data_IF_640811577201
#
_entry.id   IF_640811577201
#
_cell.length_a   1.000
_cell.length_b   1.000
_cell.length_c   1.000
_cell.angle_alpha   90.00
_cell.angle_beta   90.00
_cell.angle_gamma   90.00
#
_symmetry.space_group_name_H-M   'P 1'
#
loop_
_entity.id
_entity.type
_entity.pdbx_description
1 polymer ?
#
# COMPACT_ATOMS: atom_id res chain seq x y z
N UNK A 1 -10.73 13.12 -9.72
CA UNK A 1 -10.93 11.45 -10.04
C UNK A 1 -11.14 11.18 -11.45
N UNK A 2 -11.70 11.52 -12.20
CA UNK A 2 -11.83 10.96 -13.60
C UNK A 2 -10.38 10.76 -13.88
N UNK A 3 -9.35 11.63 -13.78
CA UNK A 3 -7.88 12.00 -14.29
C UNK A 3 -7.35 10.55 -13.94
N UNK A 4 -7.22 10.50 -12.41
CA UNK A 4 -6.75 9.54 -11.95
C UNK A 4 -7.05 8.10 -12.69
N UNK A 5 -8.08 8.02 -12.86
CA UNK A 5 -8.68 6.84 -13.02
C UNK A 5 -8.49 6.53 -14.15
N UNK A 6 -8.54 7.33 -15.51
CA UNK A 6 -7.80 7.24 -16.93
C UNK A 6 -6.52 6.79 -16.71
N UNK A 7 -5.74 7.93 -15.78
CA UNK A 7 -4.20 6.96 -15.59
C UNK A 7 -4.07 5.87 -15.11
N UNK A 8 -4.67 5.37 -14.07
CA UNK A 8 -4.24 4.09 -13.75
C UNK A 8 -4.71 2.96 -14.67
N UNK A 9 -5.85 3.57 -15.60
CA UNK A 9 -6.60 2.09 -16.91
C UNK A 9 -5.23 1.96 -17.89
N UNK A 10 -4.30 3.17 -17.89
CA UNK A 10 -2.86 2.76 -18.83
C UNK A 10 -2.20 2.05 -18.25
N UNK A 11 -2.04 1.65 -17.13
CA UNK A 11 -0.92 0.96 -16.52
C UNK A 11 -1.53 -0.58 -15.47
N UNK A 12 -2.64 -0.44 -15.61
CA UNK A 12 -3.88 -1.72 -15.68
C UNK A 12 -3.50 -2.75 -16.50
N UNK A 13 -3.84 -4.18 -16.52
CA UNK A 13 -3.75 -5.11 -17.24
C UNK A 13 -5.06 -5.61 -17.52
N UNK A 14 -6.11 -5.73 -18.44
CA UNK A 14 -7.15 -5.96 -18.28
C UNK A 14 -7.34 -7.64 -17.87
N UNK A 15 -6.59 -8.51 -18.90
CA UNK A 15 -6.97 -9.70 -18.67
C UNK A 15 -6.77 -10.05 -17.54
N UNK A 16 -7.56 -10.76 -17.13
CA UNK A 16 -7.37 -11.98 -15.83
C UNK A 16 -6.97 -12.84 -15.14
N UNK A 17 -6.49 -13.13 -16.19
CA UNK A 17 -5.07 -14.33 -15.89
C UNK A 17 -3.69 -14.01 -16.19
N UNK A 18 -3.34 -12.79 -17.15
CA UNK A 18 -2.42 -11.85 -16.42
C UNK A 18 -1.70 -11.96 -15.45
N UNK A 19 -0.45 -11.86 -14.99
CA UNK A 19 0.28 -11.38 -13.91
C UNK A 19 1.46 -11.33 -14.22
N UNK A 20 1.95 -9.82 -13.84
CA UNK A 20 1.59 -9.23 -12.89
C UNK A 20 0.43 -8.03 -13.24
N UNK A 21 -0.44 -7.71 -12.35
CA UNK A 21 -1.80 -7.00 -12.91
C UNK A 21 -1.61 -5.45 -13.35
N UNK A 22 -0.04 -4.97 -13.23
CA UNK A 22 -0.02 -4.00 -13.18
C UNK A 22 1.18 -3.75 -13.79
N UNK A 23 1.41 -2.92 -15.05
CA UNK A 23 2.36 -2.80 -15.98
C UNK A 23 3.81 -1.90 -15.44
N UNK A 24 4.47 -2.63 -14.32
CA UNK A 24 5.63 -1.59 -13.95
C UNK A 24 7.18 -1.32 -14.63
N UNK A 25 6.94 -1.96 -15.51
CA UNK A 25 7.73 -1.76 -16.73
C UNK A 25 7.65 -0.32 -17.58
N UNK A 26 6.06 0.36 -17.82
CA UNK A 26 5.68 1.61 -18.00
C UNK A 26 5.74 2.62 -16.89
N UNK A 27 6.44 2.38 -15.91
CA UNK A 27 6.88 3.34 -14.94
C UNK A 27 7.94 3.80 -15.23
N UNK A 28 9.02 2.91 -15.68
CA UNK A 28 10.44 3.20 -16.13
C UNK A 28 10.76 3.86 -17.06
N UNK A 29 11.65 5.34 -16.79
CA UNK A 29 12.18 5.56 -18.07
C UNK A 29 13.44 5.30 -18.63
N UNK A 30 14.04 5.03 -19.57
CA UNK A 30 15.09 5.00 -20.06
C UNK A 30 15.67 5.54 -20.85
N UNK A 31 17.23 6.85 -20.84
CA UNK A 31 17.55 7.38 -21.77
C UNK A 31 18.87 7.34 -21.58
N UNK A 32 19.40 7.16 -22.31
CA UNK A 32 20.67 6.23 -22.49
C UNK A 32 21.31 5.10 -21.41
N UNK A 33 22.37 5.52 -20.84
CA UNK A 33 22.52 4.94 -19.32
C UNK A 33 22.00 5.82 -18.27
N UNK A 34 20.90 6.29 -18.40
CA UNK A 34 20.25 6.98 -17.36
C UNK A 34 18.78 6.29 -17.20
N UNK A 35 18.72 5.49 -15.93
CA UNK A 35 17.05 4.62 -15.29
C UNK A 35 16.36 5.89 -14.51
N UNK A 36 15.39 5.67 -14.87
CA UNK A 36 14.52 7.08 -13.42
C UNK A 36 13.10 6.28 -13.54
N UNK A 37 12.33 6.62 -12.43
CA UNK A 37 10.88 6.61 -12.49
C UNK A 37 10.21 7.36 -13.07
N UNK A 38 9.31 7.20 -14.11
CA UNK A 38 8.56 8.54 -14.84
C UNK A 38 7.11 8.18 -14.22
N UNK A 39 6.70 7.05 -13.21
CA UNK A 39 5.61 7.58 -12.85
C UNK A 39 5.21 6.27 -11.51
N UNK A 40 5.15 7.36 -10.96
CA UNK A 40 5.15 6.88 -9.09
C UNK A 40 3.61 5.89 -8.66
N UNK A 41 3.75 4.89 -9.79
CA UNK A 41 1.77 4.07 -9.64
C UNK A 41 1.60 3.81 -8.19
N UNK A 42 2.13 3.40 -7.73
CA UNK A 42 2.08 3.14 -5.97
C UNK A 42 1.39 4.36 -5.46
N UNK A 43 1.43 5.91 -5.62
CA UNK A 43 1.65 7.12 -5.63
C UNK A 43 -0.40 7.13 -6.11
N UNK A 44 -0.34 6.89 -7.39
CA UNK A 44 -1.46 7.08 -8.48
C UNK A 44 -2.09 6.32 -7.85
N UNK A 45 -2.10 4.61 -6.97
CA UNK A 45 -3.06 4.19 -6.74
C UNK A 45 -3.39 4.26 -4.80
N UNK A 46 -2.63 4.91 -4.35
CA UNK A 46 -2.83 5.55 -2.93
C UNK A 46 -4.04 6.73 -3.24
N UNK A 47 -3.87 8.03 -4.15
CA UNK A 47 -4.51 8.81 -4.43
C UNK A 47 -5.70 8.47 -4.48
N UNK A 48 -6.09 7.14 -5.89
CA UNK A 48 -7.10 6.52 -6.46
C UNK A 48 -7.92 5.97 -4.90
N UNK A 49 -7.21 4.97 -3.97
CA UNK A 49 -8.15 4.20 -3.01
C UNK A 49 -8.54 5.57 -1.99
N UNK A 50 -8.20 6.42 -1.39
CA UNK A 50 -7.89 7.32 -0.68
C UNK A 50 -9.38 8.40 -1.37
N UNK A 51 -9.54 8.43 -2.78
CA UNK A 51 -10.89 9.49 -3.36
C UNK A 51 -11.97 8.13 -2.90
N UNK A 52 -11.79 7.17 -3.69
CA UNK A 52 -12.60 5.78 -3.44
C UNK A 52 -13.16 5.91 -2.11
N UNK A 53 -12.63 5.36 -0.99
CA UNK A 53 -12.80 5.60 0.11
C UNK A 53 -13.61 6.63 0.62
N UNK A 54 -13.19 8.15 -0.05
CA UNK A 54 -14.01 9.44 0.78
C UNK A 54 -15.26 9.43 0.42
N UNK A 55 -15.57 8.78 -1.52
CA UNK A 55 -16.62 9.27 -1.82
C UNK A 55 -17.89 7.90 -1.63
N UNK A 56 -16.98 7.04 -1.16
CA UNK A 56 -18.03 6.11 -0.38
C UNK A 56 -18.80 6.20 0.86
N UNK A 57 -17.64 7.12 1.89
CA UNK A 57 -17.93 7.56 3.25
C UNK A 57 -18.68 8.90 3.07
N UNK A 58 -18.68 9.07 2.33
CA UNK A 58 -19.50 10.68 2.20
C UNK A 58 -20.44 11.32 1.11
N UNK A 59 -20.29 10.65 0.09
CA UNK A 59 -21.05 11.06 -0.93
C UNK A 59 -21.94 10.40 -1.58
N UNK A 60 -21.76 8.52 -1.41
CA UNK A 60 -22.36 7.76 -1.77
C UNK A 60 -24.15 7.85 -0.46
N UNK A 61 -24.05 7.97 0.72
CA UNK A 61 -24.93 7.98 1.23
C UNK A 61 -25.96 8.96 1.28
N UNK A 62 -25.67 10.29 0.41
CA UNK A 62 -26.23 11.06 -0.15
C UNK A 62 -27.03 11.39 -1.29
N UNK A 63 -26.13 10.50 -2.37
CA UNK A 63 -26.86 10.55 -3.65
C UNK A 63 -27.90 9.75 -3.69
N UNK A 64 -29.22 9.63 -4.41
CA UNK A 64 -30.26 8.66 -4.51
C UNK A 64 -30.30 8.22 -5.92
N UNK A 65 -30.02 9.83 -7.01
CA UNK A 65 -30.50 9.68 -7.92
C UNK A 65 -29.44 10.02 -9.61
N UNK A 66 -28.11 9.47 -9.19
CA UNK A 66 -27.28 10.19 -9.92
C UNK A 66 -26.47 8.40 -10.73
N UNK A 67 -26.59 7.86 -11.77
CA UNK A 67 -27.03 6.42 -12.41
C UNK A 67 -25.57 6.05 -12.69
N UNK A 68 -24.69 7.52 -13.42
CA UNK A 68 -23.75 7.41 -14.52
C UNK A 68 -22.38 7.32 -13.32
N UNK A 69 -22.20 8.40 -12.29
CA UNK A 69 -21.44 8.60 -11.40
C UNK A 69 -21.36 7.22 -10.67
N UNK A 70 -21.91 6.17 -10.51
CA UNK A 70 -22.06 5.48 -9.53
C UNK A 70 -21.52 4.05 -10.53
N UNK A 71 -21.78 4.24 -11.93
CA UNK A 71 -20.90 3.23 -12.97
C UNK A 71 -19.68 2.99 -12.94
N UNK A 72 -18.65 4.66 -12.85
CA UNK A 72 -17.25 4.74 -12.29
C UNK A 72 -16.57 4.16 -11.63
N UNK A 73 -17.32 4.85 -10.58
CA UNK A 73 -16.63 4.26 -8.82
C UNK A 73 -17.03 2.95 -9.12
N UNK A 74 -17.73 2.09 -9.28
CA UNK A 74 -17.83 0.54 -9.52
C UNK A 74 -17.02 -0.13 -10.11
N UNK A 75 -16.37 -0.31 -11.53
CA UNK A 75 -15.43 0.31 -12.07
C UNK A 75 -14.60 -0.10 -11.48
N UNK A 76 -13.73 1.01 -10.82
CA UNK A 76 -12.54 1.61 -9.65
C UNK A 76 -12.48 0.33 -8.81
N UNK A 77 -14.03 0.06 -8.22
CA UNK A 77 -13.67 -1.03 -7.23
C UNK A 77 -13.34 -2.59 -7.91
N UNK A 78 -14.08 -2.80 -8.87
CA UNK A 78 -13.53 -4.31 -9.60
C UNK A 78 -12.62 -4.15 -9.93
N UNK A 79 -12.09 -2.99 -10.04
CA UNK A 79 -10.61 -3.03 -11.03
C UNK A 79 -9.65 -2.93 -8.97
N UNK A 80 -9.64 -2.49 -8.51
CA UNK A 80 -9.02 -2.85 -7.07
C UNK A 80 -8.90 -3.64 -6.72
N UNK A 81 -9.95 -4.34 -6.69
CA UNK A 81 -10.56 -6.00 -6.06
C UNK A 81 -9.43 -6.60 -7.42
N UNK A 82 -9.68 -6.97 -8.58
CA UNK A 82 -8.89 -7.47 -9.46
C UNK A 82 -7.61 -6.99 -9.19
N UNK A 83 -6.64 -5.94 -9.25
CA UNK A 83 -5.61 -5.95 -8.76
C UNK A 83 -5.29 -6.53 -7.43
N UNK A 84 -6.05 -6.25 -6.37
CA UNK A 84 -5.69 -7.12 -4.86
C UNK A 84 -5.78 -8.78 -5.25
N UNK A 85 -7.11 -9.53 -5.83
CA UNK A 85 -6.73 -11.01 -6.00
C UNK A 85 -5.01 -11.08 -6.28
N UNK A 86 -4.78 -10.28 -7.85
CA UNK A 86 -3.80 -11.04 -8.67
C UNK A 86 -2.52 -10.74 -8.30
N UNK A 87 -2.50 -9.04 -7.52
CA UNK A 87 -1.22 -9.31 -6.17
C UNK A 87 -0.93 -10.14 -5.83
N UNK A 88 -2.36 -10.90 -5.06
CA UNK A 88 -1.86 -12.09 -4.12
C UNK A 88 -1.03 -13.05 -4.74
N UNK A 89 -1.49 -13.68 -5.76
CA UNK A 89 -1.37 -14.38 -6.36
C UNK A 89 0.02 -14.80 -7.50
N UNK A 90 0.50 -13.57 -7.70
CA UNK A 90 1.56 -13.31 -8.33
C UNK A 90 3.11 -13.38 -7.18
N UNK A 91 3.54 -14.34 -7.34
CA UNK A 91 4.69 -14.54 -6.90
C UNK A 91 6.14 -13.49 -7.54
N UNK A 92 7.58 -13.30 -6.33
CA UNK A 92 7.96 -12.46 -7.17
C UNK A 92 8.58 -12.65 -8.31
N UNK A 93 8.70 -13.76 -8.79
CA UNK A 93 9.18 -14.67 -10.20
C UNK A 93 8.39 -13.75 -11.21
N UNK A 94 7.42 -13.67 -11.01
CA UNK A 94 6.17 -12.68 -12.10
C UNK A 94 6.76 -11.37 -11.79
N UNK A 95 7.88 -10.85 -11.23
CA UNK A 95 7.95 -9.45 -11.01
C UNK A 95 9.56 -9.28 -11.33
N UNK A 96 9.85 -10.54 -11.76
CA UNK A 96 11.55 -10.40 -12.17
C UNK A 96 12.36 -10.11 -11.13
N UNK A 97 11.65 -10.42 -9.71
CA UNK A 97 12.50 -9.64 -8.65
C UNK A 97 12.67 -10.72 -7.33
N UNK A 98 12.86 -11.70 -7.71
CA UNK A 98 13.23 -13.16 -6.73
C UNK A 98 14.40 -12.81 -6.09
N UNK A 99 14.88 -13.87 -5.41
CA UNK A 99 16.67 -14.03 -4.62
C UNK A 99 17.14 -14.18 -5.75
N UNK A 100 17.14 -14.20 -7.31
CA UNK A 100 18.32 -14.47 -8.66
C UNK A 100 18.73 -12.76 -8.60
N UNK A 101 17.47 -12.22 -8.71
CA UNK A 101 17.75 -10.87 -9.20
C UNK A 101 18.76 -10.51 -8.75
N UNK A 102 19.40 -9.23 -9.87
CA UNK A 102 20.14 -8.22 -9.24
C UNK A 102 19.74 -6.48 -8.84
N UNK A 103 20.62 -5.99 -7.67
CA UNK A 103 19.47 -5.17 -6.56
C UNK A 103 20.94 -4.42 -6.61
N UNK A 104 21.90 -4.38 -7.61
CA UNK A 104 23.06 -3.49 -7.46
C UNK A 104 22.30 -1.66 -8.18
N UNK A 105 23.15 -1.08 -7.42
CA UNK A 105 22.69 0.55 -7.55
C UNK A 105 24.31 0.55 -8.78
N UNK A 106 24.99 -0.15 -9.20
CA UNK A 106 26.15 -0.10 -10.09
C UNK A 106 25.68 -0.53 -11.44
N UNK A 107 24.30 -0.95 -11.68
CA UNK A 107 23.98 -1.94 -13.07
C UNK A 107 22.83 -1.11 -13.17
N UNK A 108 22.14 -1.01 -14.19
CA UNK A 108 21.28 -0.49 -15.10
C UNK A 108 20.13 -1.44 -14.94
N UNK A 109 20.60 -2.86 -14.77
CA UNK A 109 19.19 -3.88 -14.29
C UNK A 109 18.87 -3.77 -12.89
N UNK A 110 20.45 -4.00 -11.98
CA UNK A 110 19.93 -3.53 -10.23
C UNK A 110 19.23 -2.40 -10.07
N UNK A 111 19.67 -1.00 -10.93
CA UNK A 111 18.63 0.20 -10.60
C UNK A 111 17.33 0.15 -10.91
N UNK A 112 16.81 -0.47 -12.38
CA UNK A 112 15.70 -0.94 -12.18
C UNK A 112 14.41 -1.89 -11.56
N UNK A 113 15.16 -2.88 -11.41
CA UNK A 113 14.72 -3.74 -9.88
C UNK A 113 14.35 -2.83 -9.21
N UNK A 114 15.49 -1.85 -8.61
CA UNK A 114 14.98 -1.68 -6.92
C UNK A 114 13.82 -0.77 -6.78
N UNK A 115 13.59 -0.27 -8.22
CA UNK A 115 12.55 0.88 -8.54
C UNK A 115 11.36 -0.04 -8.84
N UNK A 116 11.33 -1.11 -9.19
CA UNK A 116 10.23 -2.14 -9.63
C UNK A 116 9.91 -2.23 -8.26
N UNK A 117 10.80 -3.01 -7.46
CA UNK A 117 10.96 -3.53 -5.94
C UNK A 117 10.08 -2.45 -5.09
N UNK A 118 10.52 -1.24 -4.99
CA UNK A 118 9.86 -0.03 -4.75
C UNK A 118 8.55 0.23 -4.90
N UNK A 119 7.65 -0.07 -6.09
CA UNK A 119 6.97 0.06 -6.43
C UNK A 119 5.63 -1.45 -5.76
N UNK A 120 6.47 -2.65 -5.76
CA UNK A 120 5.62 -3.39 -5.71
C UNK A 120 5.44 -3.39 -4.24
N UNK A 121 6.82 -2.63 -3.62
CA UNK A 121 6.09 -2.84 -2.12
C UNK A 121 4.93 -1.76 -1.23
N UNK A 122 5.07 -0.47 -1.91
CA UNK A 122 3.96 0.61 -1.88
C UNK A 122 2.80 0.30 -2.83
N UNK A 123 2.96 -0.58 -3.67
CA UNK A 123 1.55 -1.11 -4.20
C UNK A 123 0.70 -2.03 -2.93
N UNK A 124 1.61 -3.27 -2.37
CA UNK A 124 1.16 -4.08 -1.61
C UNK A 124 0.55 -2.89 -0.31
N UNK A 125 1.33 -2.14 -0.03
CA UNK A 125 1.02 -0.92 1.23
C UNK A 125 -0.23 -0.61 1.40
N UNK A 126 -0.61 0.17 -0.55
CA UNK A 126 -1.46 1.00 -0.32
C UNK A 126 -3.07 -0.45 -0.51
N UNK A 127 -2.70 -1.64 -0.45
CA UNK A 127 -3.91 -2.56 -0.93
C UNK A 127 -4.04 -3.06 0.52
N UNK A 128 -3.14 -3.05 1.60
CA UNK A 128 -3.37 -3.72 2.98
C UNK A 128 -4.45 -2.66 3.19
N UNK A 129 -4.39 -1.19 3.14
CA UNK A 129 -4.97 -0.06 3.81
C UNK A 129 -6.28 0.06 3.09
N UNK A 130 -6.41 0.01 1.34
CA UNK A 130 -8.55 -0.34 0.94
C UNK A 130 -8.36 -1.40 1.61
N UNK A 131 -8.20 -3.12 1.66
CA UNK A 131 -8.61 -3.99 2.11
C UNK A 131 -9.19 -3.70 3.67
N UNK A 132 -8.71 -3.13 3.96
CA UNK A 132 -8.60 -3.27 5.42
C UNK A 132 -9.67 -2.05 5.86
N UNK A 133 -10.14 -1.09 4.72
CA UNK A 133 -10.88 0.04 5.19
C UNK A 133 -12.51 0.06 4.43
N UNK A 134 -12.38 -1.18 3.67
CA UNK A 134 -14.02 -1.75 2.95
C UNK A 134 -13.86 -3.06 3.71
N UNK A 135 -12.88 -3.48 4.56
CA UNK A 135 -13.45 -5.09 5.42
C UNK A 135 -15.22 -5.29 5.49
N UNK A 136 -15.53 -4.13 6.50
CA UNK A 136 -16.34 -4.19 7.80
C UNK A 136 -15.95 -5.79 8.07
N UNK A 137 -14.62 -5.92 8.63
CA UNK A 137 -14.37 -6.88 9.79
C UNK A 137 -14.77 -8.13 8.74
N UNK A 138 -14.67 -8.30 7.32
CA UNK A 138 -14.25 -9.56 6.54
C UNK A 138 -13.21 -10.86 7.09
N UNK A 139 -13.41 -11.48 7.58
CA UNK A 139 -12.74 -12.45 7.81
C UNK A 139 -11.48 -12.69 6.51
N UNK A 140 -12.49 -12.75 5.12
CA UNK A 140 -11.58 -13.05 4.13
C UNK A 140 -10.83 -11.71 3.35
N UNK A 141 -11.22 -10.49 3.53
CA UNK A 141 -10.31 -9.23 3.35
C UNK A 141 -9.70 -9.17 4.65
N UNK A 142 -9.35 -9.69 5.67
CA UNK A 142 -8.19 -9.37 6.80
C UNK A 142 -7.20 -10.81 5.93
N UNK A 143 -7.43 -11.92 5.62
CA UNK A 143 -6.34 -13.02 5.17
C UNK A 143 -5.83 -12.48 3.76
N UNK A 144 -6.92 -11.56 3.08
CA UNK A 144 -6.37 -10.81 1.61
C UNK A 144 -5.18 -9.61 2.20
N UNK A 145 -5.41 -8.94 3.29
CA UNK A 145 -4.88 -8.08 4.02
C UNK A 145 -2.95 -8.87 4.15
N UNK A 146 -3.50 -9.54 5.12
CA UNK A 146 -2.06 -10.66 5.48
C UNK A 146 -1.51 -11.39 4.05
N UNK A 147 -2.72 -11.73 3.32
CA UNK A 147 -1.19 -11.85 1.81
C UNK A 147 -0.58 -11.36 1.41
N UNK A 148 -1.17 -9.79 1.08
CA UNK A 148 -0.49 -9.11 0.92
C UNK A 148 0.35 -8.18 1.27
N UNK A 149 0.22 -8.88 2.96
CA UNK A 149 1.92 -8.33 3.44
C UNK A 149 2.58 -9.04 3.75
N UNK A 150 2.44 -10.77 3.27
CA UNK A 150 3.68 -11.93 2.60
C UNK A 150 4.23 -10.89 1.81
N UNK A 151 3.59 -10.21 0.68
CA UNK A 151 4.20 -10.08 -0.57
C UNK A 151 5.28 -8.78 -0.26
N UNK A 152 4.88 -8.20 0.33
CA UNK A 152 5.44 -6.73 0.67
C UNK A 152 6.62 -7.42 1.70
N UNK A 153 6.49 -8.34 2.63
CA UNK A 153 7.47 -8.73 3.60
C UNK A 153 8.84 -9.85 2.90
N UNK A 154 8.16 -10.54 1.95
CA UNK A 154 9.05 -11.62 1.12
C UNK A 154 9.90 -10.54 0.36
N UNK A 155 9.51 -9.51 -0.55
CA UNK A 155 10.34 -8.33 -0.89
C UNK A 155 11.33 -7.48 -0.26
N UNK A 156 10.87 -7.30 1.35
CA UNK A 156 11.50 -6.39 2.00
C UNK A 156 12.70 -7.00 2.66
N UNK A 157 12.64 -8.38 3.04
CA UNK A 157 13.86 -9.03 3.22
C UNK A 157 14.66 -9.96 2.44
N UNK A 158 14.53 -9.95 1.11
CA UNK A 158 15.24 -9.84 -0.03
C UNK A 158 16.19 -8.62 -0.04
N UNK A 159 15.89 -7.29 -0.16
CA UNK A 159 16.55 -5.89 -0.51
C UNK A 159 17.18 -6.08 1.01
N UNK A 160 16.52 -6.39 2.28
CA UNK A 160 17.30 -6.33 3.43
C UNK A 160 19.05 -7.35 3.31
N UNK A 161 18.55 -8.11 2.76
CA UNK A 161 19.55 -9.30 2.82
C UNK A 161 20.86 -8.73 1.85
N UNK A 162 20.02 -8.47 0.36
CA UNK A 162 21.10 -7.71 -0.40
C UNK A 162 21.63 -6.47 -0.18
N UNK A 163 21.52 -5.90 0.49
CA UNK A 163 21.84 -4.45 1.10
C UNK A 163 22.97 -4.64 2.13
N UNK A 164 23.53 -5.93 2.72
CA UNK A 164 24.50 -6.66 3.67
C UNK A 164 24.30 -5.58 4.98
N UNK A 165 25.11 -6.00 5.61
CA UNK A 165 25.41 -6.10 7.51
C UNK A 165 26.09 -4.39 7.86
N UNK A 166 26.64 -3.75 6.48
CA UNK A 166 27.72 -3.48 6.49
C UNK A 166 28.25 -1.57 5.90
N UNK A 167 26.74 -1.19 5.16
CA UNK A 167 26.83 0.03 4.88
C UNK A 167 25.46 0.68 5.87
N UNK A 168 26.23 2.17 6.07
CA UNK A 168 25.73 3.08 6.79
C UNK A 168 23.95 3.16 6.69
N UNK A 169 22.88 3.87 7.34
CA UNK A 169 22.03 3.88 7.71
C UNK A 169 21.30 4.57 6.88
N UNK A 170 21.68 4.85 5.63
CA UNK A 170 20.84 5.83 4.92
C UNK A 170 20.43 4.89 3.64
N UNK A 171 19.80 3.26 3.83
CA UNK A 171 19.27 3.26 3.13
C UNK A 171 17.38 4.31 3.35
N UNK A 172 17.49 5.03 1.80
CA UNK A 172 15.87 5.75 2.14
C UNK A 172 15.18 5.29 2.93
N UNK A 173 15.25 5.86 4.03
CA UNK A 173 13.77 5.13 4.63
C UNK A 173 12.42 5.38 3.88
N UNK A 174 12.40 4.38 3.05
CA UNK A 174 11.20 4.87 2.50
C UNK A 174 9.85 4.50 3.16
N UNK A 175 9.06 6.16 3.30
CA UNK A 175 8.41 6.57 4.25
C UNK A 175 6.93 5.07 3.87
N UNK A 176 6.33 4.75 4.86
CA UNK A 176 5.37 3.83 4.51
C UNK A 176 3.86 4.19 4.04
N UNK A 177 3.78 4.14 3.13
CA UNK A 177 2.35 4.75 2.46
C UNK A 177 1.41 4.72 3.12
N UNK A 178 0.86 3.96 4.73
CA UNK A 178 0.08 3.84 5.43
C UNK A 178 -0.26 5.37 6.30
N UNK A 179 -1.38 5.87 5.88
CA UNK A 179 -1.67 6.90 6.10
C UNK A 179 -1.65 7.12 7.71
N UNK A 180 -1.50 8.16 8.45
CA UNK A 180 -1.54 7.94 10.06
C UNK A 180 -3.01 7.83 10.76
N UNK A 181 -3.65 8.26 9.81
CA UNK A 181 -5.27 7.25 10.17
C UNK A 181 -5.30 5.80 10.07
N UNK A 182 -4.79 5.32 9.15
CA UNK A 182 -5.07 3.86 9.29
C UNK A 182 -4.16 3.47 10.21
N UNK A 183 -3.33 3.83 10.80
CA UNK A 183 -2.08 3.32 11.62
C UNK A 183 -2.85 3.48 12.81
N UNK A 184 -3.60 4.65 12.88
CA UNK A 184 -4.31 4.72 14.48
C UNK A 184 -5.55 3.62 14.75
N UNK A 185 -6.02 3.73 13.02
CA UNK A 185 -7.23 2.96 13.30
C UNK A 185 -7.01 1.54 12.98
N UNK A 186 -6.02 0.69 12.61
CA UNK A 186 -5.39 -0.64 12.77
C UNK A 186 -4.61 -0.93 13.85
N UNK A 187 -4.01 0.05 14.70
CA UNK A 187 -3.46 -0.10 16.26
C UNK A 187 -4.55 -0.17 16.94
N UNK A 188 -5.63 0.41 16.58
CA UNK A 188 -6.84 0.11 17.77
C UNK A 188 -8.29 -1.22 17.55
N UNK A 189 -7.67 -0.78 16.32
CA UNK A 189 -8.49 -3.06 16.12
C UNK A 189 -7.87 -3.74 16.25
N UNK A 190 -6.60 -3.87 16.58
CA UNK A 190 -5.78 -4.64 16.84
C UNK A 190 -5.84 -5.36 18.17
N UNK A 191 -4.64 -4.02 18.87
CA UNK A 191 -5.10 -4.15 20.40
C UNK A 191 -6.00 -3.94 21.26
N UNK A 192 -7.07 -2.77 20.85
CA UNK A 192 -8.26 -2.47 21.53
C UNK A 192 -9.56 -3.03 20.97
N UNK A 193 -9.83 -3.65 20.17
CA UNK A 193 -11.28 -3.58 19.89
C UNK A 193 -11.37 -4.99 20.54
N UNK A 194 -12.70 -5.36 21.43
CA UNK A 194 -12.94 -6.48 22.07
C UNK A 194 -14.33 -6.80 21.83
N UNK A 195 -14.89 -6.56 20.66
CA UNK A 195 -15.96 -6.24 20.22
C UNK A 195 -16.07 -7.88 19.83
N UNK A 196 -17.02 -9.12 20.38
CA UNK A 196 -17.31 -10.32 19.83
C UNK A 196 -17.16 -10.56 18.67
N UNK A 197 -17.52 -10.04 18.21
CA UNK A 197 -18.40 -10.33 16.18
C UNK A 197 -17.46 -9.93 15.74
N UNK A 198 -15.75 -9.02 16.23
CA UNK A 198 -14.79 -8.84 15.47
C UNK A 198 -13.53 -9.66 15.47
N UNK A 199 -13.68 -10.59 16.72
CA UNK A 199 -12.62 -11.48 17.07
C UNK A 199 -12.41 -12.16 16.45
N UNK A 200 -12.82 -12.92 15.83
CA UNK A 200 -12.16 -13.82 14.57
C UNK A 200 -11.97 -13.64 13.31
N UNK A 201 -12.42 -12.50 12.94
CA UNK A 201 -11.66 -11.70 11.58
C UNK A 201 -10.15 -11.22 12.33
N UNK A 202 -10.36 -10.31 13.34
CA UNK A 202 -9.40 -9.62 13.70
C UNK A 202 -7.89 -10.96 14.22
N UNK A 203 -8.43 -11.94 14.30
CA UNK A 203 -7.85 -13.04 15.28
C UNK A 203 -6.85 -13.64 13.94
N UNK A 204 -7.35 -13.40 12.57
CA UNK A 204 -6.29 -13.76 10.94
C UNK A 204 -4.92 -12.60 11.99
N UNK A 205 -5.14 -11.36 11.93
CA UNK A 205 -4.06 -10.44 11.68
C UNK A 205 -3.46 -10.29 13.34
N UNK A 206 -3.58 -10.89 13.93
CA UNK A 206 -3.49 -10.83 15.33
C UNK A 206 -2.26 -12.22 15.77
N UNK A 207 -2.96 -13.38 15.09
CA UNK A 207 -1.68 -14.46 15.12
C UNK A 207 -0.66 -14.17 14.44
N UNK A 208 -0.40 -13.25 12.82
CA UNK A 208 0.73 -12.66 12.49
C UNK A 208 1.52 -11.82 13.49
N UNK A 209 2.71 -12.69 14.40
CA UNK A 209 3.17 -11.66 15.28
C UNK A 209 4.39 -10.28 14.21
N UNK A 210 4.60 -10.68 13.16
CA UNK A 210 5.30 -10.53 12.03
C UNK A 210 4.44 -8.93 11.46
N UNK A 211 3.05 -9.15 11.16
CA UNK A 211 2.36 -8.12 10.54
C UNK A 211 1.96 -7.30 12.21
N UNK A 212 2.04 -7.48 13.14
CA UNK A 212 1.56 -6.79 14.14
C UNK A 212 3.01 -6.11 14.67
N UNK A 213 4.14 -6.16 14.37
CA UNK A 213 5.36 -5.59 14.95
C UNK A 213 4.94 -4.59 13.37
N UNK A 214 5.18 -5.14 12.55
CA UNK A 214 4.94 -4.11 11.50
C UNK A 214 3.89 -2.84 11.84
N UNK A 215 2.76 -3.57 12.33
CA UNK A 215 1.93 -2.10 12.56
C UNK A 215 2.55 -0.94 13.39
N UNK A 216 2.77 -1.96 14.76
CA UNK A 216 3.66 -1.15 15.64
C UNK A 216 4.79 -0.13 15.30
N UNK A 217 5.92 -0.99 14.31
CA UNK A 217 7.03 0.05 13.22
C UNK A 217 6.64 0.93 12.84
N UNK A 218 5.51 0.68 11.80
CA UNK A 218 5.07 1.86 11.09
C UNK A 218 4.77 3.10 11.84
N UNK A 219 3.86 2.67 13.13
CA UNK A 219 3.22 4.10 14.44
C UNK A 219 4.76 4.72 14.46
N UNK A 220 5.41 3.92 15.14
CA UNK A 220 6.71 4.52 15.60
C UNK A 220 7.42 5.53 14.21
N UNK A 221 7.64 4.70 13.19
CA UNK A 221 7.96 5.76 11.86
C UNK A 221 7.48 7.06 11.92
N UNK A 222 6.17 6.96 11.66
CA UNK A 222 5.13 8.06 11.48
C UNK A 222 5.50 9.55 12.60
N UNK A 223 5.48 8.63 13.72
CA UNK A 223 6.01 9.55 14.95
C UNK A 223 7.05 10.57 14.91
N UNK A 224 8.37 9.78 14.67
CA UNK A 224 9.56 10.20 14.46
C UNK A 224 9.52 11.01 13.33
N UNK A 225 8.85 10.34 12.33
CA UNK A 225 8.85 11.49 10.81
C UNK A 225 8.20 12.81 11.27
N UNK A 226 7.19 12.74 12.02
CA UNK A 226 6.19 14.03 12.72
C UNK A 226 7.40 14.81 13.53
N UNK A 227 8.53 14.34 14.36
CA UNK A 227 9.56 14.44 15.20
C UNK A 227 10.32 15.66 13.95
N UNK A 228 10.76 15.26 13.72
CA UNK A 228 11.73 15.29 12.30
C UNK A 228 11.45 16.57 11.58
N UNK A 229 10.52 16.68 11.12
CA UNK A 229 9.88 17.28 9.41
C UNK A 229 8.98 18.04 9.89
N UNK A 230 7.84 17.54 10.82
CA UNK A 230 7.01 18.98 11.52
C UNK A 230 5.39 18.39 10.71
N UNK A 231 5.79 17.12 9.98
CA UNK A 231 4.34 16.53 9.37
C UNK A 231 4.83 15.14 9.17
N UNK A 232 3.48 14.31 8.94
CA UNK A 232 3.52 12.52 8.81
C UNK A 232 3.37 12.82 6.63
N UNK A 233 3.90 11.83 6.58
CA UNK A 233 3.43 11.42 4.87
C UNK A 233 1.82 10.82 4.84
N UNK A 234 1.17 10.95 3.75
CA UNK A 234 -0.36 10.57 3.73
C UNK A 234 -1.33 11.35 3.15
N UNK A 235 -2.74 11.88 3.41
CA UNK A 235 -3.62 12.14 3.72
C UNK A 235 -3.53 13.13 5.17
N UNK A 236 -3.80 14.32 4.88
CA UNK A 236 -3.94 15.22 6.36
C UNK A 236 -2.94 15.20 6.91
N UNK A 237 -1.58 14.76 6.55
CA UNK A 237 -0.36 14.34 7.33
C UNK A 237 0.67 15.93 7.93
N UNK A 238 -0.16 17.30 7.26
CA UNK A 238 -0.09 18.70 7.26
C UNK A 238 -1.06 19.13 8.41
N UNK A 239 -1.96 18.53 8.62
CA UNK A 239 -3.29 18.98 9.31
C UNK A 239 -3.38 19.00 10.63
N UNK A 240 -3.12 19.90 11.41
CA UNK A 240 -2.49 20.17 12.77
C UNK A 240 -3.56 19.30 13.98
N UNK A 241 -4.78 19.71 13.39
CA UNK A 241 -5.51 18.75 14.06
C UNK A 241 -5.83 17.45 14.00
N UNK A 242 -5.62 16.80 12.97
CA UNK A 242 -5.62 15.40 12.45
C UNK A 242 -4.57 14.69 12.59
N UNK A 243 -3.64 15.29 13.03
CA UNK A 243 -2.32 14.71 13.17
C UNK A 243 -2.33 14.35 14.96
N UNK A 244 -2.92 15.61 15.22
CA UNK A 244 -2.78 15.45 16.92
C UNK A 244 -4.23 14.82 17.71
N UNK A 245 -5.20 14.48 16.61
CA UNK A 245 -6.41 13.49 17.46
C UNK A 245 -5.71 11.97 16.83
N UNK A 246 -4.98 11.82 15.68
CA UNK A 246 -3.87 10.68 15.41
C UNK A 246 -3.35 10.06 16.65
N UNK A 247 -2.29 10.95 16.54
CA UNK A 247 -1.75 10.58 17.96
C UNK A 247 -2.17 10.45 19.46
N UNK A 248 -3.53 11.34 19.78
CA UNK A 248 -4.37 10.75 20.76
C UNK A 248 -4.63 9.45 20.70
N UNK A 249 -4.91 8.81 19.71
CA UNK A 249 -5.83 7.38 19.31
C UNK A 249 -4.32 6.18 19.47
N UNK A 250 -3.35 6.78 18.93
CA UNK A 250 -2.19 5.87 18.86
C UNK A 250 -1.75 5.54 20.51
N UNK A 251 -1.42 6.39 20.98
CA UNK A 251 -1.09 6.96 22.35
C UNK A 251 -1.73 6.37 23.93
N UNK A 252 -3.31 5.99 23.88
CA UNK A 252 -4.14 5.66 24.94
C UNK A 252 -4.33 4.31 25.19
#
# INVERSE_FOLDING_TARGET
MCRNYWKLKQFYEPEPDVLPPLKLEACILTQGDQISLQEPLDHLLCCVQHCLVWYKSRVMPLQQEEEEEEEFYKDLEDMLESITSRMIKSELEDFELDKSADFSQSSGVGIKNNICASLVMGICEVLIEYNFSISNFSKNKFEEVLNLFMCYKKLSDILNEKAGKGKTKMANKMDSFWSMKFVSDLLTALFRDSTQNHEESLSVLRSSNEFMRHAVSVALQKVQQLKETGHVSGPDGQNPEKVFQNLCDITR
#
